data_IF_092271533491
#
_entry.id   IF_092271533491
#
_cell.length_a   1.000
_cell.length_b   1.000
_cell.length_c   1.000
_cell.angle_alpha   90.00
_cell.angle_beta   90.00
_cell.angle_gamma   90.00
#
_symmetry.space_group_name_H-M   'P 1'
#
loop_
_entity.id
_entity.type
_entity.pdbx_description
1 polymer ?
#
# COMPACT_ATOMS: atom_id res chain seq x y z
N UNK A 1 0.34 2.56 -17.53
CA UNK A 1 1.95 2.40 -16.86
C UNK A 1 2.01 2.49 -15.36
N UNK A 2 3.45 2.73 -14.96
CA UNK A 2 3.22 2.48 -13.65
C UNK A 2 4.18 3.73 -13.38
N UNK A 3 3.84 4.27 -12.41
CA UNK A 3 4.69 5.56 -11.51
C UNK A 3 4.81 5.43 -10.35
N UNK A 4 6.23 5.85 -9.85
CA UNK A 4 6.35 5.86 -8.29
C UNK A 4 5.70 7.03 -7.59
N UNK A 5 4.90 6.71 -6.53
CA UNK A 5 4.23 7.75 -5.72
C UNK A 5 5.33 8.01 -4.44
N UNK A 6 4.80 8.85 -3.62
CA UNK A 6 4.06 9.14 -1.89
C UNK A 6 2.81 8.72 -1.60
N UNK A 7 2.91 8.27 -0.74
CA UNK A 7 1.70 8.35 0.34
C UNK A 7 2.02 8.69 1.82
N UNK A 8 1.30 9.63 2.71
CA UNK A 8 1.94 10.04 4.16
C UNK A 8 0.71 9.35 4.74
N UNK A 9 1.07 9.26 5.67
CA UNK A 9 -0.03 8.99 7.26
C UNK A 9 -0.23 7.14 7.53
N UNK A 10 0.84 6.43 6.54
CA UNK A 10 0.81 4.82 6.40
C UNK A 10 2.11 3.86 6.51
N UNK A 11 2.11 3.44 7.31
CA UNK A 11 3.16 2.62 8.25
C UNK A 11 3.52 1.14 7.06
N UNK A 12 4.57 0.76 6.90
CA UNK A 12 4.75 -0.75 5.92
C UNK A 12 5.49 -1.57 7.27
N UNK A 13 4.42 -2.70 6.78
CA UNK A 13 5.66 -4.11 7.97
C UNK A 13 5.88 -5.02 6.59
N UNK A 14 6.94 -5.53 7.42
CA UNK A 14 7.40 -7.07 6.93
C UNK A 14 7.39 -8.33 7.83
N UNK A 15 7.73 -9.13 7.10
CA UNK A 15 8.23 -10.62 8.06
C UNK A 15 9.41 -11.17 7.52
N UNK A 16 9.89 -11.53 8.16
CA UNK A 16 11.47 -12.57 8.22
C UNK A 16 11.11 -13.87 7.15
N UNK A 17 10.34 -14.81 7.51
CA UNK A 17 9.51 -15.81 7.02
C UNK A 17 8.65 -15.51 6.05
N UNK A 18 7.94 -14.75 5.57
CA UNK A 18 6.66 -14.55 4.81
C UNK A 18 6.96 -13.13 3.99
N UNK A 19 7.19 -13.08 2.73
CA UNK A 19 7.56 -12.76 1.20
C UNK A 19 6.31 -11.66 0.72
N UNK A 20 5.26 -11.03 1.56
CA UNK A 20 4.72 -10.18 1.74
C UNK A 20 4.32 -9.11 2.38
N UNK A 21 4.37 -7.97 2.49
CA UNK A 21 4.61 -6.56 3.21
C UNK A 21 2.77 -6.55 3.17
N UNK A 22 2.74 -5.94 4.32
CA UNK A 22 1.11 -4.50 4.64
C UNK A 22 1.40 -3.73 5.00
N UNK A 23 0.60 -3.18 4.46
CA UNK A 23 0.61 -1.32 5.38
C UNK A 23 -0.50 -0.81 6.38
N UNK A 24 -0.66 -0.09 7.09
CA UNK A 24 -1.79 0.29 8.12
C UNK A 24 -1.30 1.72 7.81
N UNK A 25 -3.03 2.50 8.23
CA UNK A 25 -3.37 4.09 8.28
C UNK A 25 -2.82 4.32 9.77
N UNK A 26 -1.66 4.79 9.96
CA UNK A 26 -1.12 5.41 11.46
C UNK A 26 -2.06 7.30 11.38
N UNK A 27 -2.34 8.02 10.58
CA UNK A 27 -2.23 9.41 10.72
C UNK A 27 -1.21 10.45 11.00
N UNK A 28 -0.29 9.48 11.31
CA UNK A 28 1.33 10.39 11.17
C UNK A 28 1.76 11.07 10.22
N UNK A 29 2.23 11.83 10.29
CA UNK A 29 2.74 12.51 8.69
C UNK A 29 4.57 12.30 8.99
N UNK A 30 4.85 11.61 9.33
CA UNK A 30 6.31 11.01 9.29
C UNK A 30 6.18 9.83 8.82
N UNK A 31 5.05 8.80 8.92
CA UNK A 31 4.86 7.73 8.45
C UNK A 31 4.70 7.94 6.98
N UNK A 32 5.56 7.09 5.94
CA UNK A 32 4.75 7.13 4.11
C UNK A 32 5.35 6.02 3.59
N UNK A 33 4.58 5.33 2.88
CA UNK A 33 5.11 4.40 1.96
C UNK A 33 5.02 5.12 0.53
N UNK A 34 6.22 4.50 -0.20
CA UNK A 34 6.83 4.52 -1.58
C UNK A 34 5.74 3.41 -2.01
N UNK A 35 4.82 4.06 -3.27
CA UNK A 35 4.04 3.04 -3.94
C UNK A 35 4.19 3.33 -5.33
N UNK A 36 3.68 2.31 -6.25
CA UNK A 36 3.34 2.07 -7.52
C UNK A 36 2.05 2.82 -8.62
N UNK A 37 1.99 3.36 -8.76
CA UNK A 37 0.74 3.89 -8.93
C UNK A 37 0.30 3.20 -10.39
N UNK A 38 -0.33 2.10 -10.37
CA UNK A 38 -1.08 1.49 -11.80
C UNK A 38 -2.27 2.40 -12.46
N UNK A 39 -2.05 2.79 -13.52
CA UNK A 39 -3.45 2.92 -14.43
C UNK A 39 -3.71 2.10 -15.86
N UNK A 40 -4.76 2.47 -15.89
CA UNK A 40 -5.64 1.44 -17.04
C UNK A 40 -6.00 2.51 -18.20
N UNK A 41 -6.13 2.12 -19.31
CA UNK A 41 -6.70 2.88 -20.35
C UNK A 41 -7.95 3.13 -19.98
N UNK A 42 -9.01 2.08 -19.53
CA UNK A 42 -10.51 2.78 -19.48
C UNK A 42 -11.17 2.00 -18.39
N UNK A 43 -12.14 3.11 -18.24
CA UNK A 43 -12.97 2.47 -16.93
C UNK A 43 -13.42 1.00 -16.62
N UNK A 44 -13.24 0.56 -17.56
CA UNK A 44 -13.78 -0.80 -17.70
C UNK A 44 -13.04 -1.92 -17.30
N UNK A 45 -11.57 -1.36 -17.73
CA UNK A 45 -10.28 -2.37 -17.50
C UNK A 45 -10.18 -1.94 -16.04
N UNK A 46 -10.30 -0.90 -15.03
CA UNK A 46 -10.43 -0.62 -13.90
C UNK A 46 -11.16 -0.82 -13.22
N UNK A 47 -12.24 -1.04 -13.50
CA UNK A 47 -13.63 -1.51 -12.78
C UNK A 47 -13.42 -3.25 -12.46
N UNK A 48 -12.92 -3.93 -14.05
CA UNK A 48 -12.71 -5.54 -13.75
C UNK A 48 -11.41 -5.96 -13.11
N UNK A 49 -10.34 -5.06 -12.70
CA UNK A 49 -9.13 -5.22 -12.33
C UNK A 49 -9.23 -4.75 -10.44
N UNK A 50 -9.61 -4.04 -10.10
CA UNK A 50 -10.45 -3.63 -8.86
C UNK A 50 -10.91 -4.77 -8.03
N UNK A 51 -12.05 -5.25 -8.96
CA UNK A 51 -13.14 -6.20 -8.66
C UNK A 51 -12.17 -7.75 -8.59
N UNK A 52 -11.36 -8.35 -9.59
CA UNK A 52 -10.32 -8.97 -9.18
C UNK A 52 -9.52 -9.04 -8.17
N UNK A 53 -8.93 -7.82 -8.03
CA UNK A 53 -8.09 -7.46 -6.79
C UNK A 53 -8.93 -7.49 -5.22
N UNK A 54 -10.46 -7.06 -4.75
CA UNK A 54 -11.17 -7.41 -4.15
C UNK A 54 -11.44 -8.98 -3.42
N UNK A 55 -11.40 -9.77 -4.90
CA UNK A 55 -11.86 -10.86 -4.05
C UNK A 55 -10.62 -11.39 -4.21
N UNK A 56 -9.43 -11.23 -4.17
CA UNK A 56 -8.52 -11.66 -4.00
C UNK A 56 -7.79 -11.74 -1.91
N UNK A 57 -8.03 -9.82 -2.03
CA UNK A 57 -7.92 -9.54 -1.02
C UNK A 57 -8.75 -9.03 0.20
N UNK A 58 -9.71 -9.32 -0.18
CA UNK A 58 -10.87 -8.66 0.67
C UNK A 58 -11.02 -8.89 1.61
N UNK A 59 -10.71 -10.29 1.99
CA UNK A 59 -10.87 -10.78 3.69
C UNK A 59 -9.83 -10.01 4.41
N UNK A 60 -8.46 -10.17 4.21
CA UNK A 60 -7.72 -9.84 5.34
C UNK A 60 -7.56 -8.47 4.88
N UNK A 61 -7.94 -7.39 4.43
CA UNK A 61 -7.62 -6.01 3.93
C UNK A 61 -8.92 -5.29 3.21
N UNK A 62 -8.82 -4.13 3.51
CA UNK A 62 -10.11 -3.11 2.89
C UNK A 62 -9.56 -2.43 2.05
N UNK A 63 -10.13 -1.88 1.25
CA UNK A 63 -9.74 -0.71 0.31
C UNK A 63 -9.63 0.47 0.69
N UNK A 64 -8.66 1.11 0.37
CA UNK A 64 -9.19 2.70 0.53
C UNK A 64 -8.83 3.64 -0.54
N UNK A 65 -9.68 4.66 -0.42
CA UNK A 65 -9.06 5.63 -1.65
C UNK A 65 -8.36 6.43 -0.50
N UNK A 66 -7.24 7.00 -1.53
CA UNK A 66 -5.92 8.20 -0.95
C UNK A 66 -5.93 8.58 -2.02
N UNK A 67 -4.92 10.08 -1.69
CA UNK A 67 -4.13 10.73 -2.12
C UNK A 67 -2.63 10.46 -2.32
N UNK A 68 -2.04 10.63 -3.47
CA UNK A 68 -0.72 9.97 -3.60
C UNK A 68 -0.02 11.04 -4.12
N UNK A 69 1.50 11.46 -3.36
CA UNK A 69 2.10 12.56 -4.44
C UNK A 69 3.25 11.97 -5.08
N UNK A 70 2.70 12.57 -6.49
CA UNK A 70 3.83 12.35 -7.86
C UNK A 70 4.38 13.36 -8.65
N UNK A 71 6.10 13.25 -8.35
CA UNK A 71 6.09 14.67 -8.95
C UNK A 71 5.46 16.27 -8.25
N UNK A 72 5.20 16.02 -7.42
CA UNK A 72 4.56 17.71 -6.41
C UNK A 72 2.64 17.24 -6.65
N UNK A 73 2.55 16.61 -7.65
CA UNK A 73 0.99 17.05 -8.05
C UNK A 73 0.27 15.62 -7.25
N UNK A 74 -1.10 16.00 -6.94
CA UNK A 74 -1.48 15.12 -6.53
C UNK A 74 -2.61 13.82 -7.40
N UNK A 75 -2.59 12.64 -6.78
CA UNK A 75 -2.96 12.03 -7.52
C UNK A 75 -4.19 10.87 -6.89
N UNK A 76 -5.33 10.59 -7.22
CA UNK A 76 -5.90 9.91 -6.38
C UNK A 76 -6.22 8.43 -6.89
N UNK A 77 -6.17 7.47 -5.65
CA UNK A 77 -5.56 5.81 -6.32
C UNK A 77 -6.34 5.31 -5.14
N UNK A 78 -6.57 3.88 -5.81
CA UNK A 78 -7.30 2.89 -4.70
C UNK A 78 -6.09 2.06 -3.75
N UNK A 79 -5.87 2.28 -2.47
CA UNK A 79 -4.91 0.97 -1.96
C UNK A 79 -5.42 -0.15 -1.02
N UNK A 80 -5.03 -1.52 -1.01
CA UNK A 80 -5.38 -2.37 0.36
C UNK A 80 -4.26 -2.06 1.47
N UNK A 81 -5.47 -2.11 2.48
CA UNK A 81 -4.73 -1.70 3.86
C UNK A 81 -5.22 -2.69 5.06
N UNK A 82 -4.57 -3.78 5.47
CA UNK A 82 -4.45 -4.42 6.61
C UNK A 82 -5.34 -4.11 7.35
N UNK A 83 -6.99 -5.11 7.46
CA UNK A 83 -7.61 -4.94 8.94
C UNK A 83 -6.83 -5.44 10.02
N UNK A 84 -5.89 -5.77 10.15
CA UNK A 84 -5.53 -6.57 11.35
C UNK A 84 -5.25 -5.23 12.28
N UNK A 85 -6.26 -5.62 13.59
CA UNK A 85 -6.26 -4.68 14.70
C UNK A 85 -4.58 -4.82 15.24
N UNK A 86 -4.10 -5.71 15.34
CA UNK A 86 -3.09 -6.05 16.35
C UNK A 86 -1.91 -7.03 15.19
N UNK A 87 -0.54 -6.72 15.51
CA UNK A 87 0.50 -7.17 15.31
C UNK A 87 0.81 -8.50 15.44
N UNK A 88 1.56 -9.37 14.83
CA UNK A 88 2.21 -10.29 15.77
C UNK A 88 3.72 -9.98 15.64
N UNK A 89 4.33 -10.37 16.90
CA UNK A 89 5.84 -10.11 17.74
C UNK A 89 6.21 -10.00 16.22
N UNK A 90 6.59 -10.79 15.21
CA UNK A 90 7.41 -11.46 14.01
C UNK A 90 7.29 -10.23 12.72
N UNK A 91 6.18 -9.00 13.14
CA UNK A 91 5.91 -8.20 11.85
C UNK A 91 6.96 -7.35 12.53
N UNK A 92 7.89 -6.72 11.56
CA UNK A 92 8.53 -5.44 12.21
C UNK A 92 8.55 -4.08 10.80
N UNK A 93 8.70 -2.65 11.52
CA UNK A 93 8.75 -1.89 10.56
C UNK A 93 9.39 -1.93 9.38
N UNK A 94 8.91 -1.46 8.53
CA UNK A 94 10.45 -0.73 7.28
C UNK A 94 10.22 0.60 7.13
N UNK A 95 11.35 1.50 8.28
CA UNK A 95 10.85 2.51 8.38
C UNK A 95 10.59 3.32 7.00
N UNK A 96 11.59 3.34 5.68
CA UNK A 96 11.84 3.76 4.53
C UNK A 96 10.38 3.79 4.03
N UNK A 97 9.70 2.74 4.33
CA UNK A 97 8.24 2.97 3.51
C UNK A 97 8.11 2.62 1.97
N UNK A 98 9.84 1.47 1.89
CA UNK A 98 9.90 1.06 0.36
C UNK A 98 10.54 -0.44 0.46
N UNK A 99 9.47 -0.96 0.05
CA UNK A 99 9.77 -2.60 -0.09
C UNK A 99 10.73 -2.75 -0.84
N UNK A 100 11.05 -2.03 -1.57
CA UNK A 100 12.38 -2.68 -2.43
C UNK A 100 13.64 -2.45 -1.31
N UNK A 101 13.40 -1.77 -0.17
CA UNK A 101 14.44 -1.54 0.81
C UNK A 101 14.45 -2.76 2.24
N UNK A 102 13.47 -3.47 1.97
CA UNK A 102 13.31 -4.94 3.17
C UNK A 102 14.00 -5.48 3.44
N UNK A 103 15.14 -5.29 2.59
CA UNK A 103 16.51 -6.23 3.32
C UNK A 103 17.08 -5.62 4.22
N UNK A 104 16.53 -4.87 4.98
CA UNK A 104 16.85 -4.09 6.71
C UNK A 104 16.22 -4.53 7.64
N UNK A 105 15.40 -5.40 7.53
CA UNK A 105 14.37 -6.26 8.38
C UNK A 105 15.15 -7.53 9.15
#
# INVERSE_FOLDING_TARGET
GAVTGKLVGYRLFGHSVINYPFAIFTGDSNDSLVVRLLSWPSKEQFEERIQAADIIEGDEYERRAVEVIVNDEIKHAYIYISKLASLDNDWKTIPSGDWLQRHLI
#
